data_IF_363609025874
#
_entry.id   IF_363609025874
#
_cell.length_a   1.000
_cell.length_b   1.000
_cell.length_c   1.000
_cell.angle_alpha   90.00
_cell.angle_beta   90.00
_cell.angle_gamma   90.00
#
_symmetry.space_group_name_H-M   'P 1'
#
loop_
_entity.id
_entity.type
_entity.pdbx_description
1 polymer ?
#
# COMPACT_ATOMS: atom_id res chain seq x y z
N UNK A 1 34.86 5.68 -4.75
CA UNK A 1 34.82 5.39 -2.77
C UNK A 1 34.27 4.32 -2.59
N UNK A 2 33.46 3.61 -3.32
CA UNK A 2 33.24 1.96 -2.71
C UNK A 2 34.32 1.09 -2.96
N UNK A 3 35.48 0.86 -4.06
CA UNK A 3 36.39 0.40 -3.53
C UNK A 3 37.12 0.69 -2.41
N UNK A 4 37.44 1.93 -2.29
CA UNK A 4 38.22 2.45 -1.21
C UNK A 4 37.37 1.97 0.15
N UNK A 5 36.40 2.13 0.35
CA UNK A 5 35.56 1.63 1.53
C UNK A 5 35.72 0.19 1.49
N UNK A 6 35.43 -0.45 0.51
CA UNK A 6 35.63 -1.86 0.60
C UNK A 6 37.24 -2.29 1.25
N UNK A 7 37.92 -1.72 0.72
CA UNK A 7 39.46 -2.01 1.15
C UNK A 7 39.84 -1.91 2.37
N UNK A 8 39.28 -0.54 3.28
CA UNK A 8 38.98 -0.12 4.41
C UNK A 8 38.57 -1.26 5.07
N UNK A 9 37.06 -1.53 5.17
CA UNK A 9 36.21 -2.40 5.50
C UNK A 9 36.28 -3.70 5.59
N UNK A 10 36.97 -4.73 4.82
CA UNK A 10 37.00 -5.53 3.87
C UNK A 10 35.89 -5.84 3.88
N UNK A 11 35.49 -7.49 3.07
CA UNK A 11 34.22 -8.16 2.85
C UNK A 11 32.78 -7.82 3.43
N UNK A 12 33.33 -8.37 4.84
CA UNK A 12 32.41 -8.32 6.08
C UNK A 12 31.88 -7.05 6.52
N UNK A 13 32.76 -6.04 6.61
CA UNK A 13 32.63 -5.00 7.28
C UNK A 13 31.81 -4.20 6.09
N UNK A 14 32.18 -4.14 4.78
CA UNK A 14 31.05 -3.69 3.83
C UNK A 14 29.97 -3.81 3.77
N UNK A 15 29.82 -5.24 3.69
CA UNK A 15 28.03 -5.83 4.01
C UNK A 15 27.57 -5.05 4.96
N UNK A 16 28.04 -5.30 6.18
CA UNK A 16 27.44 -4.56 7.51
C UNK A 16 27.31 -3.13 6.91
N UNK A 17 28.07 -2.34 6.67
CA UNK A 17 28.13 -0.82 6.34
C UNK A 17 27.10 -0.46 5.37
N UNK A 18 26.89 -1.94 4.22
CA UNK A 18 26.01 -1.36 3.48
C UNK A 18 24.56 -1.97 3.97
N UNK A 19 24.37 -2.45 4.41
CA UNK A 19 22.95 -2.96 5.11
C UNK A 19 22.51 -2.08 6.21
N UNK A 20 23.92 -1.38 6.63
CA UNK A 20 22.92 0.14 7.82
C UNK A 20 23.06 1.02 7.11
N UNK A 21 23.20 1.37 5.82
CA UNK A 21 23.22 2.24 5.13
C UNK A 21 22.32 2.70 3.89
N UNK A 22 22.81 2.32 2.44
CA UNK A 22 22.35 2.10 1.17
C UNK A 22 21.16 1.02 0.80
N UNK A 23 21.11 -0.05 1.57
CA UNK A 23 20.54 -0.83 1.49
C UNK A 23 19.06 -1.46 1.57
N UNK A 24 18.45 -0.04 1.99
CA UNK A 24 17.06 0.27 2.34
C UNK A 24 16.49 1.13 1.15
N UNK A 25 17.04 1.82 0.77
CA UNK A 25 17.00 2.77 -0.31
C UNK A 25 17.20 1.61 -2.09
N UNK A 26 18.32 0.88 -1.71
CA UNK A 26 18.12 -0.17 -2.91
C UNK A 26 17.22 -0.65 -3.13
N UNK A 27 16.65 -1.80 -2.17
CA UNK A 27 15.56 -2.17 -2.19
C UNK A 27 14.59 -1.82 -2.11
N UNK A 28 14.22 -0.76 -1.58
CA UNK A 28 12.58 0.21 -2.38
C UNK A 28 12.67 0.36 -3.65
N UNK A 29 13.48 1.01 -3.80
CA UNK A 29 13.79 1.74 -5.70
C UNK A 29 14.18 0.33 -6.65
N UNK A 30 14.83 -0.45 -6.52
CA UNK A 30 15.01 -1.71 -7.32
C UNK A 30 14.03 -2.38 -8.39
N UNK A 31 12.91 -2.41 -7.19
CA UNK A 31 11.75 -3.23 -8.00
C UNK A 31 10.81 -2.51 -8.93
N UNK A 32 10.71 -1.03 -8.60
CA UNK A 32 10.08 -0.11 -9.61
C UNK A 32 11.04 0.29 -10.47
N UNK A 33 12.22 -0.37 -10.66
CA UNK A 33 12.87 0.36 -11.82
C UNK A 33 12.78 -1.38 -12.80
N UNK A 34 12.88 -1.81 -11.99
CA UNK A 34 13.01 -3.31 -13.26
C UNK A 34 11.72 -3.53 -13.74
N UNK A 35 10.69 -2.83 -13.03
CA UNK A 35 8.75 -2.96 -13.81
C UNK A 35 9.05 -1.78 -14.77
N UNK A 36 9.41 -0.52 -14.58
CA UNK A 36 9.55 0.35 -15.58
C UNK A 36 10.33 0.20 -16.55
N UNK A 37 11.58 -0.80 -16.38
CA UNK A 37 12.34 -1.39 -17.80
C UNK A 37 11.51 -2.83 -18.50
N UNK A 38 10.95 -2.93 -17.63
CA UNK A 38 10.23 -4.43 -18.42
C UNK A 38 9.11 -3.94 -19.13
N UNK A 39 8.07 -3.27 -18.24
CA UNK A 39 7.03 -2.20 -19.09
C UNK A 39 8.07 -1.61 -20.56
N UNK A 40 8.56 -0.93 -20.57
CA UNK A 40 9.25 -0.22 -21.77
C UNK A 40 9.92 -1.14 -22.30
N UNK A 41 9.89 -2.18 -22.44
CA UNK A 41 10.65 -3.29 -23.26
C UNK A 41 9.40 -4.37 -24.08
N UNK A 42 8.53 -4.52 -23.22
CA UNK A 42 7.22 -4.64 -23.66
C UNK A 42 6.76 -3.97 -24.28
N UNK A 43 6.85 -2.43 -24.01
CA UNK A 43 5.95 -1.77 -25.13
C UNK A 43 6.70 -1.14 -26.25
N UNK A 44 7.93 -1.52 -26.47
CA UNK A 44 8.65 -1.65 -27.60
C UNK A 44 8.64 -2.50 -28.46
N UNK A 45 8.41 -3.81 -27.89
CA UNK A 45 8.11 -5.04 -28.84
C UNK A 45 9.68 -5.46 -29.41
N UNK A 46 10.85 -5.77 -29.15
CA UNK A 46 11.76 -5.63 -30.21
C UNK A 46 11.52 -7.15 -30.33
N UNK A 47 12.17 -7.33 -31.82
CA UNK A 47 12.28 -7.95 -32.49
C UNK A 47 13.69 -9.01 -32.46
N UNK A 48 14.52 -8.92 -32.02
CA UNK A 48 15.11 -9.92 -31.24
C UNK A 48 15.70 -9.69 -29.83
N UNK A 49 16.87 -10.85 -29.27
CA UNK A 49 17.43 -10.37 -28.16
C UNK A 49 18.79 -8.94 -27.80
N UNK A 50 19.37 -8.71 -29.37
CA UNK A 50 20.36 -8.00 -29.25
C UNK A 50 19.17 -6.65 -29.44
N UNK A 51 18.37 -6.59 -29.65
CA UNK A 51 17.67 -5.54 -29.77
C UNK A 51 17.10 -5.38 -28.50
N UNK A 52 16.44 -5.78 -27.70
CA UNK A 52 15.75 -6.16 -26.35
C UNK A 52 17.31 -6.12 -25.49
N UNK A 53 18.37 -6.50 -25.50
CA UNK A 53 19.78 -5.90 -25.37
C UNK A 53 20.13 -4.20 -24.92
N UNK A 54 20.42 -4.00 -26.14
CA UNK A 54 20.24 -2.64 -26.38
C UNK A 54 19.54 -1.60 -25.83
N UNK A 55 17.77 -1.72 -25.61
CA UNK A 55 16.89 -1.04 -25.25
C UNK A 55 17.78 -0.69 -23.75
N UNK A 56 17.31 -2.23 -22.83
CA UNK A 56 17.68 -2.55 -21.30
C UNK A 56 18.83 -1.79 -20.77
N UNK A 57 19.61 -1.33 -22.25
CA UNK A 57 21.63 -0.82 -21.76
C UNK A 57 21.00 0.29 -21.55
N UNK A 58 20.05 1.03 -22.84
CA UNK A 58 19.71 2.68 -22.65
C UNK A 58 18.88 2.77 -21.90
N UNK A 59 18.10 2.13 -21.02
CA UNK A 59 17.26 2.39 -19.66
C UNK A 59 18.37 2.16 -18.86
N UNK A 60 18.95 1.56 -18.79
CA UNK A 60 19.80 1.90 -17.25
C UNK A 60 20.26 3.41 -16.93
N UNK A 61 20.66 4.21 -17.81
CA UNK A 61 20.90 5.30 -17.60
C UNK A 61 19.62 6.01 -17.19
N UNK A 62 18.52 6.26 -18.43
CA UNK A 62 17.23 6.99 -18.30
C UNK A 62 16.54 6.19 -16.80
N UNK A 63 16.17 4.81 -16.33
CA UNK A 63 15.74 4.80 -15.52
C UNK A 63 16.63 4.30 -14.10
N UNK A 64 18.00 4.98 -13.84
CA UNK A 64 18.77 4.34 -12.76
C UNK A 64 19.40 5.89 -12.29
N UNK A 65 19.06 6.90 -13.42
CA UNK A 65 19.81 8.60 -12.71
C UNK A 65 19.53 8.74 -11.36
N UNK A 66 18.63 8.07 -10.59
CA UNK A 66 18.69 8.76 -9.13
C UNK A 66 18.78 7.38 -8.46
N UNK A 67 19.71 6.29 -9.09
CA UNK A 67 19.81 5.30 -7.53
C UNK A 67 21.25 5.89 -7.06
N UNK A 68 21.97 7.18 -7.48
CA UNK A 68 22.81 7.40 -6.26
C UNK A 68 22.65 7.57 -5.12
N UNK A 69 21.35 7.65 -4.32
CA UNK A 69 20.51 7.83 -3.21
C UNK A 69 21.14 6.99 -2.78
N UNK A 70 21.02 6.02 -2.69
CA UNK A 70 21.61 4.38 -2.22
C UNK A 70 23.07 4.84 -1.82
N UNK A 71 23.87 5.03 -2.75
CA UNK A 71 25.50 5.10 -3.01
C UNK A 71 25.88 6.15 -2.22
N UNK A 72 25.30 7.72 -2.10
CA UNK A 72 25.37 8.67 -1.31
C UNK A 72 25.23 8.25 0.03
N UNK A 73 23.86 7.71 0.58
CA UNK A 73 23.75 7.37 1.58
C UNK A 73 25.16 6.40 2.20
N UNK A 74 25.41 5.49 1.33
CA UNK A 74 26.59 4.60 2.17
C UNK A 74 28.18 5.30 1.81
N UNK A 75 28.20 6.79 1.20
CA UNK A 75 29.61 7.30 1.40
C UNK A 75 28.99 8.23 1.47
N UNK A 76 28.16 8.84 2.68
CA UNK A 76 27.63 9.80 3.64
C UNK A 76 29.35 10.78 3.79
N UNK A 77 30.26 10.24 3.96
CA UNK A 77 31.26 10.71 5.14
C UNK A 77 32.69 11.27 3.83
N UNK A 78 32.48 10.91 2.39
CA UNK A 78 32.88 10.82 1.17
C UNK A 78 33.42 12.69 1.42
N UNK A 79 34.66 13.23 1.15
CA UNK A 79 34.86 14.33 0.21
C UNK A 79 34.27 14.50 -1.33
N UNK A 80 33.54 15.96 -1.50
CA UNK A 80 33.20 16.02 -3.00
C UNK A 80 32.16 15.90 -3.35
N UNK A 81 31.08 15.13 -2.28
CA UNK A 81 29.77 14.34 -3.06
C UNK A 81 28.77 15.23 -2.87
N UNK A 82 28.94 16.65 -1.75
CA UNK A 82 28.14 17.63 -1.62
C UNK A 82 26.78 17.62 -2.01
N UNK A 83 27.41 17.92 -2.79
CA UNK A 83 26.95 18.74 -3.54
C UNK A 83 25.33 17.86 -4.86
N UNK A 84 26.09 16.32 -5.05
CA UNK A 84 25.49 15.55 -5.10
C UNK A 84 24.59 15.07 -4.10
N UNK A 85 24.66 14.75 -3.30
CA UNK A 85 23.93 14.79 -1.72
C UNK A 85 22.66 15.63 -1.64
N UNK A 86 23.02 16.80 -1.87
CA UNK A 86 22.43 17.79 -2.05
C UNK A 86 21.23 17.76 -2.92
N UNK A 87 21.33 17.60 -4.26
CA UNK A 87 20.62 17.41 -5.09
C UNK A 87 19.20 16.17 -5.09
N UNK A 88 19.84 15.27 -4.60
CA UNK A 88 19.43 13.76 -3.85
C UNK A 88 18.47 14.62 -2.97
N UNK A 89 18.95 14.90 -2.24
CA UNK A 89 17.83 15.56 -0.99
C UNK A 89 16.88 16.83 -1.25
N UNK A 90 17.20 17.44 -2.32
CA UNK A 90 15.78 18.45 -2.85
C UNK A 90 15.32 18.00 -4.02
N UNK A 91 15.75 17.55 -5.42
CA UNK A 91 15.13 16.94 -6.00
C UNK A 91 14.77 15.54 -6.12
N UNK A 92 13.65 15.43 -7.26
CA UNK A 92 13.61 14.23 -7.46
C UNK A 92 13.70 13.52 -8.25
N UNK A 93 13.68 12.47 -9.78
CA UNK A 93 14.79 12.31 -10.59
C UNK A 93 15.73 13.19 -11.51
N UNK A 94 16.98 13.11 -11.32
CA UNK A 94 17.56 13.90 -12.24
C UNK A 94 18.60 13.84 -13.47
N UNK A 95 18.63 14.13 -14.52
CA UNK A 95 19.51 13.50 -15.61
C UNK A 95 20.68 14.03 -16.31
N UNK A 96 21.82 14.32 -15.37
CA UNK A 96 23.21 15.28 -16.07
C UNK A 96 23.25 15.15 -17.19
N UNK A 97 23.63 15.93 -18.21
CA UNK A 97 24.21 16.31 -19.20
C UNK A 97 25.32 16.90 -19.83
N UNK A 98 25.99 17.18 -20.14
CA UNK A 98 27.10 17.90 -20.39
C UNK A 98 26.92 19.69 -20.35
N UNK A 99 25.56 19.89 -21.23
CA UNK A 99 25.42 21.07 -20.89
C UNK A 99 23.94 21.54 -20.32
N UNK A 100 23.45 20.40 -19.79
CA UNK A 100 21.91 20.41 -19.33
C UNK A 100 21.41 19.88 -17.82
N UNK A 101 20.64 20.34 -17.20
CA UNK A 101 20.38 18.95 -16.49
C UNK A 101 18.74 18.95 -16.76
N UNK A 102 18.14 17.71 -16.60
CA UNK A 102 16.47 17.41 -16.54
C UNK A 102 16.30 17.37 -14.98
N UNK A 103 15.66 18.02 -14.38
CA UNK A 103 15.42 17.71 -13.05
C UNK A 103 13.88 17.57 -12.81
N UNK A 104 13.51 16.55 -11.80
CA UNK A 104 12.38 16.47 -11.57
C UNK A 104 11.76 17.40 -10.44
N UNK A 105 11.05 17.91 -10.05
CA UNK A 105 10.43 18.18 -8.74
C UNK A 105 9.93 17.11 -7.41
N UNK A 106 9.90 17.04 -6.41
CA UNK A 106 9.47 16.07 -5.56
C UNK A 106 7.40 16.88 -5.40
N UNK A 107 6.63 15.68 -5.13
CA UNK A 107 5.80 16.11 -5.09
C UNK A 107 5.34 17.14 -3.58
N UNK A 108 4.52 17.87 -4.07
CA UNK A 108 4.27 19.03 -2.14
C UNK A 108 3.29 18.33 -2.05
N UNK A 109 2.62 17.12 -1.86
CA UNK A 109 1.99 15.82 -1.14
C UNK A 109 2.04 14.91 -1.64
N UNK A 110 2.08 14.44 0.08
CA UNK A 110 2.39 12.80 -0.75
C UNK A 110 1.67 12.43 1.03
N UNK A 111 0.69 11.06 0.98
CA UNK A 111 0.20 10.77 1.51
C UNK A 111 0.53 8.83 1.84
N UNK A 112 0.93 8.44 2.76
CA UNK A 112 0.97 6.90 2.51
C UNK A 112 0.05 6.60 4.01
N UNK A 113 0.18 5.15 3.71
CA UNK A 113 -0.57 4.26 5.14
C UNK A 113 0.82 3.74 5.65
N UNK A 114 0.91 2.94 6.62
CA UNK A 114 1.41 2.28 7.67
C UNK A 114 2.50 0.96 6.64
N UNK A 115 2.08 1.07 5.33
CA UNK A 115 2.31 -0.21 4.63
C UNK A 115 3.59 0.63 2.94
N UNK A 116 3.48 1.72 3.68
CA UNK A 116 3.77 3.16 2.41
C UNK A 116 3.31 3.13 1.10
N UNK A 117 1.51 2.60 1.06
CA UNK A 117 1.17 2.22 0.18
C UNK A 117 0.18 3.93 -0.01
N UNK A 118 0.27 4.74 -1.15
CA UNK A 118 -0.54 5.85 -1.60
C UNK A 118 -1.67 5.81 -0.68
N UNK A 119 -2.38 6.95 0.22
CA UNK A 119 -3.54 6.75 1.19
C UNK A 119 -3.87 7.77 1.53
N UNK A 120 -4.87 8.10 0.88
CA UNK A 120 -5.70 9.83 1.24
C UNK A 120 -7.53 9.79 1.25
N UNK A 121 -8.24 9.95 1.77
CA UNK A 121 -9.68 9.67 2.09
C UNK A 121 -10.18 10.86 1.24
N UNK A 122 -9.87 12.24 1.77
CA UNK A 122 -10.12 13.45 1.69
C UNK A 122 -9.14 14.41 0.44
N UNK A 123 -8.22 13.82 -0.18
CA UNK A 123 -7.61 14.89 -1.26
C UNK A 123 -6.50 14.00 -2.00
N UNK A 124 -5.61 14.21 -2.66
CA UNK A 124 -4.79 13.41 -3.68
C UNK A 124 -3.73 12.84 -2.42
N UNK A 125 -3.94 11.82 -2.93
CA UNK A 125 -2.59 10.98 -1.96
C UNK A 125 -1.28 11.34 -2.18
N UNK A 126 -0.75 11.88 -3.73
CA UNK A 126 -0.13 12.16 -4.62
C UNK A 126 -0.09 14.09 -5.16
N UNK A 127 0.23 14.41 -5.17
CA UNK A 127 0.47 15.89 -5.75
C UNK A 127 1.41 16.76 -5.98
N UNK A 128 1.56 16.81 -7.26
CA UNK A 128 2.99 18.19 -7.90
C UNK A 128 2.45 19.34 -7.77
N UNK A 129 3.17 20.52 -8.10
CA UNK A 129 3.23 21.94 -7.77
C UNK A 129 2.49 22.15 -9.59
N UNK A 130 2.52 21.49 -10.60
CA UNK A 130 1.79 21.61 -11.71
C UNK A 130 0.37 21.29 -11.79
N UNK A 131 -0.26 20.93 -11.29
CA UNK A 131 -1.41 20.06 -10.97
C UNK A 131 -1.83 18.62 -11.23
N UNK A 132 -0.65 18.19 -11.60
CA UNK A 132 -0.59 16.41 -11.29
C UNK A 132 -1.16 15.72 -10.56
N UNK A 133 -2.07 14.65 -10.08
CA UNK A 133 -2.28 14.62 -8.51
C UNK A 133 -3.03 12.63 -8.87
N UNK A 134 -2.67 12.03 -8.01
CA UNK A 134 -3.02 10.94 -7.30
C UNK A 134 -4.06 10.50 -6.77
N UNK A 135 -4.81 9.92 -6.66
CA UNK A 135 -5.92 10.03 -5.85
C UNK A 135 -5.72 7.90 -5.48
N UNK A 136 -5.98 7.81 -4.16
CA UNK A 136 -5.82 6.40 -3.70
C UNK A 136 -5.88 5.94 -2.24
N UNK A 137 -7.06 5.14 -2.26
CA UNK A 137 -7.43 4.22 -1.27
C UNK A 137 -6.68 2.98 -0.47
N UNK A 138 -6.02 3.40 0.57
CA UNK A 138 -4.52 2.01 0.53
C UNK A 138 -4.00 1.68 -0.41
N UNK A 139 -3.55 2.20 -1.40
CA UNK A 139 -2.95 1.49 -2.43
C UNK A 139 -3.60 1.66 -3.72
N UNK A 140 -5.16 1.18 -3.53
CA UNK A 140 -6.51 1.37 -4.54
C UNK A 140 -6.07 2.56 -5.34
N UNK A 141 -5.74 2.82 -6.45
CA UNK A 141 -5.80 4.23 -7.32
C UNK A 141 -7.55 4.48 -7.20
N UNK A 142 -7.78 5.40 -7.51
CA UNK A 142 -9.21 5.87 -7.09
C UNK A 142 -9.48 7.45 -8.00
N UNK A 143 -10.61 7.32 -8.74
CA UNK A 143 -11.18 8.83 -9.27
C UNK A 143 -11.25 9.87 -8.07
N UNK A 144 -10.75 10.93 -8.43
CA UNK A 144 -10.45 12.24 -7.67
C UNK A 144 -12.30 12.45 -7.35
N UNK A 145 -13.03 12.38 -8.11
CA UNK A 145 -14.59 12.83 -7.96
C UNK A 145 -15.26 11.52 -7.04
N UNK A 146 -14.73 10.63 -6.93
CA UNK A 146 -15.12 9.36 -5.98
C UNK A 146 -14.67 9.99 -4.85
N UNK A 147 -13.79 9.56 -4.46
CA UNK A 147 -13.35 9.99 -3.03
C UNK A 147 -14.46 11.63 -2.54
N UNK A 148 -14.39 12.53 -3.61
CA UNK A 148 -15.36 13.76 -2.84
C UNK A 148 -16.74 13.62 -2.67
N UNK A 149 -17.71 12.07 -3.01
CA UNK A 149 -18.55 11.49 -3.09
C UNK A 149 -18.72 10.81 -1.72
N UNK A 150 -17.48 10.12 -1.36
CA UNK A 150 -16.84 9.34 0.05
C UNK A 150 -18.54 9.53 0.80
N UNK A 151 -17.84 11.41 1.60
CA UNK A 151 -18.57 11.77 2.81
C UNK A 151 -20.21 11.82 2.93
N UNK A 152 -20.42 11.78 1.29
CA UNK A 152 -22.04 11.77 1.36
C UNK A 152 -22.71 10.56 0.86
N UNK A 153 -22.20 9.20 1.05
CA UNK A 153 -22.28 7.82 0.43
C UNK A 153 -23.71 7.44 1.51
N UNK A 154 -24.87 6.94 0.64
CA UNK A 154 -25.69 6.46 0.90
C UNK A 154 -25.61 4.59 1.15
N UNK A 155 -26.34 3.86 1.93
CA UNK A 155 -26.41 2.56 1.68
C UNK A 155 -27.06 1.68 0.12
N UNK A 156 -27.89 2.87 -0.50
CA UNK A 156 -28.40 2.73 -2.14
C UNK A 156 -27.29 2.97 -2.59
N UNK A 157 -26.54 3.71 -2.65
CA UNK A 157 -25.62 3.97 -3.48
C UNK A 157 -24.30 2.93 -3.42
N UNK A 158 -24.28 2.56 -2.55
CA UNK A 158 -22.87 1.25 -2.38
C UNK A 158 -23.63 0.14 -2.65
N UNK A 159 -24.78 -0.09 -2.82
CA UNK A 159 -25.25 -1.36 -3.58
C UNK A 159 -25.60 -1.21 -4.91
N UNK A 160 -25.47 -0.11 -5.74
CA UNK A 160 -25.51 0.64 -7.20
C UNK A 160 -24.45 0.32 -7.69
N UNK A 161 -23.38 0.62 -6.88
CA UNK A 161 -21.40 0.60 -7.51
C UNK A 161 -21.55 -0.56 -8.47
N UNK A 162 -20.97 -0.97 -9.31
CA UNK A 162 -20.98 -1.93 -9.94
C UNK A 162 -19.66 -2.24 -10.17
N UNK A 163 -18.68 -1.63 -9.90
CA UNK A 163 -17.17 -1.64 -9.55
C UNK A 163 -16.84 -2.27 -8.38
N UNK A 164 -16.43 -3.56 -8.46
CA UNK A 164 -16.37 -4.25 -6.93
C UNK A 164 -15.25 -3.51 -6.06
N UNK A 165 -14.34 -3.22 -6.63
CA UNK A 165 -12.98 -2.22 -6.22
C UNK A 165 -13.20 -1.11 -5.56
N UNK A 166 -14.49 0.08 -6.03
CA UNK A 166 -14.93 0.73 -5.46
C UNK A 166 -15.88 0.66 -4.43
N UNK A 167 -16.95 -0.34 -4.55
CA UNK A 167 -17.91 -0.79 -3.51
C UNK A 167 -17.14 -0.89 -2.53
N UNK A 168 -16.32 -1.73 -2.39
CA UNK A 168 -14.90 -2.35 -1.27
C UNK A 168 -15.01 -0.64 -0.82
N UNK A 169 -14.12 0.16 -1.20
CA UNK A 169 -13.49 1.03 -0.75
C UNK A 169 -14.82 1.91 -0.20
N UNK A 170 -16.25 2.00 -0.59
CA UNK A 170 -17.37 2.67 -0.20
C UNK A 170 -17.53 1.74 0.83
N UNK A 171 -17.73 0.66 0.88
CA UNK A 171 -18.07 0.20 2.62
C UNK A 171 -17.11 0.11 3.35
N UNK A 172 -15.85 0.50 3.21
CA UNK A 172 -14.68 0.30 4.02
C UNK A 172 -14.67 2.18 4.74
N UNK A 173 -14.83 3.14 4.14
CA UNK A 173 -15.33 4.47 4.46
C UNK A 173 -16.92 4.48 5.12
N UNK A 174 -18.01 4.15 4.85
CA UNK A 174 -19.19 4.56 5.46
C UNK A 174 -18.80 3.24 6.56
N UNK A 175 -18.20 2.31 6.84
CA UNK A 175 -18.20 1.65 7.97
C UNK A 175 -19.53 0.51 7.56
N UNK A 176 -18.62 -0.71 7.61
CA UNK A 176 -19.44 -1.61 7.88
C UNK A 176 -20.85 -1.83 9.03
N UNK A 177 -20.96 -1.84 10.06
CA UNK A 177 -21.70 -1.49 11.22
C UNK A 177 -22.79 -0.13 10.91
N UNK A 178 -22.35 0.95 10.45
CA UNK A 178 -23.43 1.65 9.85
C UNK A 178 -24.19 1.57 8.92
N UNK A 179 -23.29 0.40 7.92
CA UNK A 179 -23.88 0.24 6.53
C UNK A 179 -24.86 -1.17 7.09
N UNK A 180 -24.76 -1.90 7.79
CA UNK A 180 -25.77 -2.78 8.33
C UNK A 180 -27.20 -2.23 8.95
N UNK A 181 -26.66 -1.81 9.93
CA UNK A 181 -27.69 -1.21 10.47
C UNK A 181 -28.99 0.01 9.42
N UNK A 182 -28.06 0.86 9.16
CA UNK A 182 -29.07 1.65 7.55
C UNK A 182 -29.59 0.50 6.73
N UNK A 183 -28.59 0.05 6.34
CA UNK A 183 -29.66 -1.18 5.01
C UNK A 183 -30.51 -2.14 5.39
N UNK A 184 -30.93 -2.14 6.71
CA UNK A 184 -32.08 -2.96 7.28
C UNK A 184 -31.55 -4.62 6.99
N UNK A 185 -30.30 -4.63 7.00
CA UNK A 185 -29.46 -6.19 6.95
C UNK A 185 -30.16 -7.02 8.16
N UNK A 186 -30.22 -8.41 7.77
CA UNK A 186 -30.57 -9.20 8.69
C UNK A 186 -29.85 -9.95 9.01
N UNK A 187 -28.90 -10.61 10.61
CA UNK A 187 -28.53 -11.56 11.28
C UNK A 187 -28.32 -12.71 10.40
N UNK A 188 -27.92 -13.20 9.86
CA UNK A 188 -28.13 -15.02 9.38
C UNK A 188 -27.64 -16.23 10.65
N UNK A 189 -26.99 -15.74 11.46
CA UNK A 189 -26.85 -16.24 12.35
C UNK A 189 -26.12 -16.22 13.69
N UNK A 190 -26.93 -16.64 15.18
CA UNK A 190 -26.41 -16.10 16.64
C UNK A 190 -26.22 -17.17 17.50
N UNK A 191 -24.92 -17.09 18.11
CA UNK A 191 -24.96 -17.89 19.42
C UNK A 191 -23.95 -16.95 19.77
N UNK A 192 -23.54 -17.47 21.49
CA UNK A 192 -22.79 -16.89 22.63
C UNK A 192 -21.15 -16.47 21.58
N UNK A 193 -20.95 -16.70 20.74
CA UNK A 193 -19.56 -16.00 20.29
C UNK A 193 -19.85 -14.96 19.39
N UNK A 194 -20.92 -14.22 19.01
CA UNK A 194 -21.37 -13.00 18.47
C UNK A 194 -22.48 -12.98 17.62
N UNK A 195 -22.52 -12.50 16.71
CA UNK A 195 -23.74 -12.27 15.76
C UNK A 195 -23.10 -12.45 14.04
N UNK A 196 -23.44 -13.33 13.29
CA UNK A 196 -22.63 -13.57 12.14
C UNK A 196 -24.06 -12.65 11.01
N UNK A 197 -23.55 -11.61 10.20
CA UNK A 197 -24.00 -11.07 9.43
C UNK A 197 -23.67 -11.13 7.88
N UNK A 198 -24.73 -11.11 7.07
CA UNK A 198 -24.12 -10.77 5.43
C UNK A 198 -24.71 -10.12 4.66
N UNK A 199 -23.94 -9.45 4.15
CA UNK A 199 -24.15 -8.48 2.86
C UNK A 199 -23.79 -8.80 1.31
N UNK A 200 -25.09 -9.04 0.51
CA UNK A 200 -25.61 -9.99 -0.12
C UNK A 200 -25.22 -7.91 -1.41
N UNK A 201 -23.84 -8.61 -2.30
CA UNK A 201 -23.50 -7.75 -3.31
C UNK A 201 -23.87 -8.23 -4.69
N UNK A 202 -24.62 -7.57 -5.15
CA UNK A 202 -24.80 -7.50 -6.96
C UNK A 202 -23.64 -8.10 -7.66
N UNK A 203 -23.74 -9.11 -8.37
CA UNK A 203 -22.04 -9.23 -8.88
C UNK A 203 -20.97 -9.67 -8.50
N UNK A 204 -21.27 -10.15 -6.93
CA UNK A 204 -19.86 -9.95 -6.40
C UNK A 204 -20.19 -10.67 -5.04
N UNK A 205 -18.84 -11.08 -4.34
CA UNK A 205 -19.12 -12.13 -3.63
C UNK A 205 -19.52 -11.38 -2.73
N UNK A 206 -20.23 -12.28 -1.19
CA UNK A 206 -20.88 -11.44 -0.28
C UNK A 206 -19.59 -10.80 1.08
N UNK A 207 -20.08 -10.05 1.46
CA UNK A 207 -19.58 -9.87 2.42
C UNK A 207 -19.93 -10.35 3.78
N UNK A 208 -19.24 -11.26 4.13
CA UNK A 208 -19.71 -12.10 5.93
C UNK A 208 -18.71 -11.52 7.32
N UNK A 209 -19.84 -11.22 8.03
CA UNK A 209 -18.82 -10.60 8.98
C UNK A 209 -19.57 -11.31 10.21
N UNK A 210 -18.63 -11.28 11.32
CA UNK A 210 -18.86 -11.65 12.64
C UNK A 210 -18.64 -10.22 13.89
N UNK A 211 -20.11 -9.65 14.69
CA UNK A 211 -19.99 -8.51 15.50
C UNK A 211 -19.44 -9.71 16.64
N UNK A 212 -18.54 -9.25 17.09
CA UNK A 212 -17.92 -9.80 18.42
C UNK A 212 -18.15 -8.81 19.58
N UNK A 213 -18.79 -8.30 21.12
CA UNK A 213 -18.84 -7.48 21.87
C UNK A 213 -17.23 -8.29 22.85
N UNK A 214 -16.74 -7.37 23.27
CA UNK A 214 -15.79 -7.75 23.98
C UNK A 214 -15.93 -8.11 25.46
N UNK A 215 -15.80 -9.48 26.00
CA UNK A 215 -16.14 -9.40 26.99
C UNK A 215 -15.07 -8.45 28.07
N UNK A 216 -14.55 -8.08 27.98
CA UNK A 216 -13.46 -7.07 28.63
C UNK A 216 -13.53 -5.45 28.82
N UNK A 217 -14.71 -5.06 29.89
CA UNK A 217 -15.07 -3.91 30.01
C UNK A 217 -13.87 -2.88 29.39
N UNK A 218 -14.10 -1.74 28.96
CA UNK A 218 -13.01 -0.64 28.89
C UNK A 218 -13.37 -0.06 30.11
N UNK A 219 -12.02 1.14 30.35
CA UNK A 219 -12.10 1.91 31.90
C UNK A 219 -13.59 2.87 32.08
N UNK A 220 -14.22 3.41 31.03
CA UNK A 220 -15.65 3.60 31.71
C UNK A 220 -16.88 2.97 31.88
N UNK A 221 -16.34 0.86 31.62
CA UNK A 221 -17.43 0.56 32.08
C UNK A 221 -18.30 0.09 30.57
N UNK A 222 -18.14 0.70 29.37
CA UNK A 222 -18.73 0.29 28.13
C UNK A 222 -17.63 -1.35 27.39
N UNK A 223 -18.27 -2.10 26.89
CA UNK A 223 -17.82 -2.75 25.77
C UNK A 223 -17.97 -2.47 24.34
N UNK A 224 -16.71 -2.96 24.07
CA UNK A 224 -16.09 -2.62 22.33
C UNK A 224 -16.65 -3.73 21.65
N UNK A 225 -17.18 -3.04 20.62
CA UNK A 225 -17.78 -4.20 19.11
C UNK A 225 -16.69 -4.34 18.83
N UNK A 226 -16.28 -5.39 17.86
CA UNK A 226 -15.24 -5.29 16.97
C UNK A 226 -15.86 -6.08 15.79
N UNK A 227 -15.91 -6.01 14.78
CA UNK A 227 -16.30 -6.40 13.01
C UNK A 227 -15.44 -7.28 12.52
N UNK A 228 -15.32 -8.56 12.78
CA UNK A 228 -14.63 -9.69 11.86
C UNK A 228 -15.01 -9.85 10.54
N UNK A 229 -14.22 -9.56 9.35
CA UNK A 229 -14.60 -9.94 8.35
C UNK A 229 -14.14 -11.13 8.17
N UNK A 230 -14.99 -12.47 7.95
CA UNK A 230 -14.87 -13.69 7.61
C UNK A 230 -15.03 -14.65 6.29
N UNK A 231 -14.38 -15.74 5.63
CA UNK A 231 -15.05 -16.16 4.40
C UNK A 231 -16.09 -16.15 3.86
N UNK A 232 -16.80 -16.00 2.83
CA UNK A 232 -17.96 -15.88 2.25
C UNK A 232 -19.01 -17.38 2.73
N UNK A 233 -18.22 -18.17 2.99
CA UNK A 233 -18.59 -19.50 3.15
C UNK A 233 -19.16 -20.06 4.54
N UNK A 234 -18.86 -18.92 5.24
CA UNK A 234 -18.97 -19.06 7.49
C UNK A 234 -20.79 -18.90 7.48
N UNK A 235 -21.03 -19.85 7.81
CA UNK A 235 -22.59 -20.24 8.40
C UNK A 235 -23.16 -19.77 9.81
N UNK A 236 -21.96 -20.06 10.72
CA UNK A 236 -22.21 -19.57 11.85
C UNK A 236 -21.22 -18.76 12.97
N UNK A 237 -21.29 -18.04 13.94
CA UNK A 237 -20.55 -17.03 14.42
C UNK A 237 -19.21 -17.72 15.07
N UNK A 238 -19.73 -18.67 15.48
CA UNK A 238 -18.26 -19.26 16.34
C UNK A 238 -17.52 -19.85 15.00
N UNK A 239 -17.68 -19.92 14.19
CA UNK A 239 -16.74 -20.46 12.76
C UNK A 239 -16.08 -18.96 12.27
N UNK A 240 -16.81 -18.15 12.24
CA UNK A 240 -16.14 -16.93 11.37
C UNK A 240 -15.02 -16.61 12.65
N UNK A 241 -15.57 -16.62 14.39
CA UNK A 241 -14.36 -15.99 14.77
C UNK A 241 -12.74 -16.88 15.21
N UNK A 242 -13.57 -18.39 14.94
CA UNK A 242 -12.91 -19.86 14.76
C UNK A 242 -11.45 -19.63 14.11
N UNK A 243 -12.18 -19.09 12.84
CA UNK A 243 -10.81 -19.06 11.38
C UNK A 243 -10.43 -17.90 11.66
N UNK A 244 -10.31 -16.55 12.37
CA UNK A 244 -10.01 -15.47 12.44
C UNK A 244 -8.79 -15.86 13.93
N UNK A 245 -8.47 -17.30 14.43
CA UNK A 245 -7.54 -17.90 15.31
C UNK A 245 -7.26 -18.79 14.33
N UNK A 246 -7.49 -19.05 12.94
CA UNK A 246 -6.85 -20.50 12.33
C UNK A 246 -7.49 -21.82 12.71
N UNK A 247 -8.69 -21.77 13.29
CA UNK A 247 -8.94 -22.62 14.05
C UNK A 247 -10.63 -23.48 13.41
N UNK A 248 -10.94 -24.76 13.88
CA UNK A 248 -11.65 -25.35 13.15
C UNK A 248 -12.83 -24.63 14.64
N UNK A 249 -14.32 -24.32 13.96
CA UNK A 249 -15.34 -24.13 14.85
C UNK A 249 -15.54 -25.72 15.95
N UNK A 250 -14.99 -26.25 16.02
CA UNK A 250 -14.70 -27.97 17.06
C UNK A 250 -14.05 -27.40 18.15
N UNK A 251 -12.75 -26.84 17.53
CA UNK A 251 -10.87 -26.55 18.20
C UNK A 251 -11.34 -25.19 18.92
N UNK A 252 -12.14 -24.36 18.72
CA UNK A 252 -12.24 -22.75 19.33
C UNK A 252 -12.91 -23.06 20.49
N UNK A 253 -12.21 -23.39 21.60
CA UNK A 253 -12.27 -23.18 22.93
C UNK A 253 -11.79 -21.92 23.83
N UNK A 254 -12.54 -20.85 23.54
CA UNK A 254 -11.92 -19.41 24.36
C UNK A 254 -11.53 -19.95 25.90
N UNK A 255 -10.55 -19.62 26.35
CA UNK A 255 -9.85 -19.94 27.91
C UNK A 255 -10.39 -18.62 28.55
N UNK A 256 -10.33 -17.43 27.83
CA UNK A 256 -11.08 -16.28 28.00
C UNK A 256 -11.34 -15.56 26.84
N UNK A 257 -12.54 -15.07 27.08
CA UNK A 257 -13.10 -13.83 26.10
C UNK A 257 -12.57 -12.71 26.71
N UNK A 258 -11.66 -11.92 25.45
CA UNK A 258 -11.04 -11.19 25.59
C UNK A 258 -11.09 -9.95 24.68
#
# INVERSE_FOLDING_TARGET
ERARLHTRLGPTGWSAHWTATGAGLWETTRPLIDRVRTGVVEALAPADRTAETGIRLLLLDAVLGQHDAAWLSAFDTAPGLDALAEVARTAGWWWPYENVAVVTERPVELHRDEAGRLDRGDGPALAYADGFALHAWRGLPVPGAFLARLGSLTPAEIRAEENAELRRVMLEFYGYDRYLEESGAQPVHRDETGVLWRIALPGDEDVVMVEVVNSTPEPDGTSRTYWLRVPPATTTAREGVAWTFGLSAEAYEPLRQT
#
